data_IF_544884362332
#
_entry.id   IF_544884362332
#
_cell.length_a   1.000
_cell.length_b   1.000
_cell.length_c   1.000
_cell.angle_alpha   90.00
_cell.angle_beta   90.00
_cell.angle_gamma   90.00
#
_symmetry.space_group_name_H-M   'P 1'
#
loop_
_entity.id
_entity.type
_entity.pdbx_description
1 polymer ?
#
# COMPACT_ATOMS: atom_id res chain seq x y z
N UNK A 1 7.31 -16.16 -14.73
CA UNK A 1 8.08 -15.08 -13.90
C UNK A 1 8.00 -16.03 -12.29
N UNK A 2 9.32 -15.80 -11.89
CA UNK A 2 9.65 -16.70 -10.41
C UNK A 2 8.69 -15.65 -9.49
N UNK A 3 8.46 -16.36 -8.29
CA UNK A 3 8.19 -15.72 -6.96
C UNK A 3 8.26 -14.56 -6.34
N UNK A 4 9.82 -15.08 -6.53
CA UNK A 4 10.82 -14.04 -5.64
C UNK A 4 10.77 -12.86 -6.36
N UNK A 5 10.83 -12.80 -8.31
CA UNK A 5 10.21 -11.66 -8.61
C UNK A 5 9.07 -11.07 -8.45
N UNK A 6 7.95 -11.67 -8.90
CA UNK A 6 7.02 -11.36 -8.15
C UNK A 6 7.05 -10.33 -7.24
N UNK A 7 7.09 -10.89 -6.20
CA UNK A 7 7.04 -10.56 -5.17
C UNK A 7 7.75 -9.13 -4.50
N UNK A 8 9.16 -8.49 -5.86
CA UNK A 8 9.89 -7.16 -5.74
C UNK A 8 8.70 -6.57 -6.66
N UNK A 9 8.31 -7.15 -7.61
CA UNK A 9 7.14 -6.38 -8.30
C UNK A 9 5.92 -5.53 -7.64
N UNK A 10 5.62 -7.01 -6.63
CA UNK A 10 4.29 -6.57 -6.24
C UNK A 10 4.86 -5.28 -5.17
N UNK A 11 6.12 -5.15 -4.98
CA UNK A 11 6.42 -4.77 -3.13
C UNK A 11 6.82 -3.60 -3.67
N UNK A 12 7.33 -2.86 -4.81
CA UNK A 12 7.91 -1.98 -5.49
C UNK A 12 7.04 -0.86 -6.08
N UNK A 13 5.88 -1.68 -6.57
CA UNK A 13 4.60 -1.32 -7.37
C UNK A 13 3.66 -1.08 -6.37
N UNK A 14 3.12 -1.77 -5.41
CA UNK A 14 3.01 -1.18 -4.48
C UNK A 14 3.29 0.03 -3.46
N UNK A 15 4.77 0.04 -2.98
CA UNK A 15 5.20 1.26 -2.33
C UNK A 15 4.98 2.22 -3.57
N UNK A 16 5.07 2.24 -4.83
CA UNK A 16 5.50 3.39 -4.91
C UNK A 16 3.69 4.21 -5.68
N UNK A 17 2.37 2.98 -5.98
CA UNK A 17 1.16 3.81 -5.45
C UNK A 17 0.77 4.27 -4.32
N UNK A 18 1.11 3.50 -3.48
CA UNK A 18 1.32 4.47 -2.46
C UNK A 18 1.66 5.60 -1.55
N UNK A 19 3.02 6.06 -2.56
CA UNK A 19 3.93 6.80 -2.50
C UNK A 19 3.30 8.13 -3.07
N UNK A 20 2.56 7.52 -4.40
CA UNK A 20 1.78 8.56 -5.36
C UNK A 20 0.66 9.13 -4.51
N UNK A 21 -0.11 8.36 -4.30
CA UNK A 21 -1.46 8.96 -3.39
C UNK A 21 -1.30 9.84 -2.19
N UNK A 22 -0.12 9.21 -1.19
CA UNK A 22 0.28 10.38 -0.03
C UNK A 22 1.01 11.24 -0.89
N UNK A 23 1.62 12.03 -1.89
CA UNK A 23 1.85 13.06 -2.47
C UNK A 23 0.56 13.77 -3.27
N UNK A 24 0.07 12.74 -3.45
CA UNK A 24 -1.68 13.12 -4.96
C UNK A 24 -2.81 12.93 -4.53
N UNK A 25 -3.34 13.70 -3.47
CA UNK A 25 -4.43 13.73 -2.83
C UNK A 25 -5.54 14.90 -3.44
N UNK A 26 -6.86 14.61 -3.18
CA UNK A 26 -7.75 14.66 -3.52
C UNK A 26 -7.94 16.56 -3.50
N UNK A 27 -7.31 16.61 -2.58
CA UNK A 27 -7.13 18.07 -2.46
C UNK A 27 -6.20 18.90 -2.67
N UNK A 28 -5.34 18.91 -3.59
CA UNK A 28 -3.98 19.13 -4.65
C UNK A 28 -4.88 19.76 -5.29
N UNK A 29 -6.37 19.26 -5.99
CA UNK A 29 -7.23 20.48 -7.04
C UNK A 29 -8.13 20.89 -6.35
N UNK A 30 -8.32 21.95 -5.36
CA UNK A 30 -9.04 22.22 -4.53
C UNK A 30 -10.14 22.98 -5.52
N UNK A 31 -10.69 23.56 -6.76
CA UNK A 31 -11.01 23.93 -7.47
C UNK A 31 -12.16 22.82 -8.14
N UNK A 32 -11.59 21.87 -8.14
CA UNK A 32 -12.04 20.49 -8.75
C UNK A 32 -12.21 18.95 -8.13
N UNK A 33 -12.86 19.13 -6.89
CA UNK A 33 -12.64 18.00 -6.46
C UNK A 33 -12.79 16.59 -6.83
N UNK A 34 -13.40 16.12 -8.35
CA UNK A 34 -14.08 15.38 -9.05
C UNK A 34 -12.34 14.88 -9.54
N UNK A 35 -11.94 16.00 -10.75
CA UNK A 35 -11.02 15.78 -10.77
C UNK A 35 -9.60 15.40 -9.86
N UNK A 36 -9.75 15.52 -8.60
CA UNK A 36 -8.80 15.01 -7.90
C UNK A 36 -8.77 13.62 -6.94
N UNK A 37 -10.14 13.50 -7.11
CA UNK A 37 -10.56 12.28 -7.09
C UNK A 37 -10.68 10.98 -8.30
N UNK A 38 -10.21 11.48 -9.19
CA UNK A 38 -10.33 10.93 -10.61
C UNK A 38 -8.79 10.47 -11.06
N UNK A 39 -8.06 11.43 -10.53
CA UNK A 39 -6.80 10.93 -10.32
C UNK A 39 -6.46 9.81 -8.77
N UNK A 40 -7.31 9.84 -7.83
CA UNK A 40 -7.07 9.16 -6.97
C UNK A 40 -7.88 8.08 -6.40
N UNK A 41 -8.62 7.11 -7.79
CA UNK A 41 -9.33 6.22 -7.67
C UNK A 41 -8.84 4.84 -6.97
N UNK A 42 -7.52 4.40 -7.56
CA UNK A 42 -6.49 3.39 -6.81
C UNK A 42 -6.92 2.11 -7.46
N UNK A 43 -7.41 2.47 -8.86
CA UNK A 43 -7.72 0.85 -9.48
C UNK A 43 -6.57 0.25 -9.82
N UNK A 44 -5.54 0.70 -10.01
CA UNK A 44 -4.47 -0.13 -10.71
C UNK A 44 -3.60 -0.88 -9.09
N UNK A 45 -3.68 0.22 -7.61
CA UNK A 45 -3.58 -0.49 -6.58
C UNK A 45 -4.72 -1.49 -6.06
N UNK A 46 -5.85 -1.47 -6.17
CA UNK A 46 -6.49 -2.89 -6.17
C UNK A 46 -6.41 -4.03 -7.20
N UNK A 47 -5.71 -3.76 -8.42
CA UNK A 47 -5.86 -4.63 -9.04
C UNK A 47 -4.05 -5.64 -8.86
N UNK A 48 -3.01 -4.55 -8.28
CA UNK A 48 -1.84 -5.03 -7.55
C UNK A 48 -2.03 -6.04 -6.01
N UNK A 49 -3.18 -5.35 -5.33
CA UNK A 49 -3.45 -6.02 -4.01
C UNK A 49 -4.01 -6.63 -3.59
N UNK A 50 -5.23 -7.18 -4.52
CA UNK A 50 -5.89 -8.50 -5.05
C UNK A 50 -5.11 -9.69 -4.93
N UNK A 51 -4.32 -8.79 -5.97
CA UNK A 51 -2.81 -10.15 -6.59
C UNK A 51 -2.08 -10.40 -5.10
N UNK A 52 -1.65 -9.67 -4.54
CA UNK A 52 -0.81 -9.43 -3.24
C UNK A 52 -1.14 -10.45 -2.15
N UNK A 53 -2.61 -10.06 -2.26
CA UNK A 53 -3.59 -10.43 -0.88
C UNK A 53 -3.68 -12.39 -1.21
N UNK A 54 -4.17 -12.43 -2.31
CA UNK A 54 -4.58 -13.55 -2.41
C UNK A 54 -2.84 -14.63 -2.63
N UNK A 55 -1.79 -14.35 -2.79
CA UNK A 55 -1.07 -15.20 -2.49
C UNK A 55 -0.25 -14.92 -1.09
N UNK A 56 -0.39 -14.05 -0.91
CA UNK A 56 -0.26 -14.51 1.11
C UNK A 56 -1.52 -15.06 1.65
N UNK A 57 -2.54 -15.46 1.22
CA UNK A 57 -3.27 -16.45 1.66
C UNK A 57 -3.02 -17.82 1.33
N UNK A 58 -2.56 -17.81 0.12
CA UNK A 58 -1.96 -19.38 -0.56
C UNK A 58 -0.73 -19.90 0.09
N UNK A 59 0.23 -18.82 0.07
CA UNK A 59 1.44 -19.14 0.37
C UNK A 59 2.40 -18.44 1.70
N UNK A 60 1.44 -17.94 2.24
CA UNK A 60 2.58 -16.88 3.54
C UNK A 60 3.17 -15.89 2.95
N UNK A 61 4.11 -15.14 4.45
CA UNK A 61 5.42 -14.44 4.21
C UNK A 61 6.21 -15.15 3.09
N UNK A 62 6.84 -14.58 2.23
CA UNK A 62 8.13 -14.78 1.89
C UNK A 62 9.46 -15.08 2.54
N UNK A 63 9.52 -13.81 3.84
CA UNK A 63 10.51 -14.29 4.46
C UNK A 63 10.58 -14.39 6.09
N UNK A 64 11.61 -14.47 6.89
CA UNK A 64 11.50 -15.12 8.09
C UNK A 64 12.63 -14.04 8.87
N UNK A 65 12.50 -14.05 10.10
CA UNK A 65 13.39 -13.29 10.79
C UNK A 65 14.73 -13.57 11.22
N UNK A 66 15.84 -12.78 10.57
CA UNK A 66 16.77 -13.41 10.67
C UNK A 66 17.30 -13.69 11.43
N UNK A 67 18.55 -14.59 11.28
CA UNK A 67 19.67 -15.19 12.76
C UNK A 67 20.03 -13.94 13.73
N UNK A 68 20.68 -13.06 12.97
CA UNK A 68 20.96 -11.63 13.63
C UNK A 68 19.59 -10.94 14.37
N UNK A 69 18.61 -11.03 14.31
CA UNK A 69 17.99 -10.24 15.01
C UNK A 69 17.95 -10.39 16.63
N UNK A 70 17.51 -9.51 17.17
CA UNK A 70 17.57 -9.58 18.88
C UNK A 70 16.11 -10.30 19.28
N UNK A 71 15.97 -11.19 20.33
CA UNK A 71 14.64 -12.14 20.71
C UNK A 71 13.40 -11.10 20.23
N UNK A 72 13.34 -9.61 21.07
CA UNK A 72 12.50 -8.40 20.85
C UNK A 72 11.90 -8.44 19.38
N UNK A 73 12.70 -8.16 18.26
CA UNK A 73 12.76 -8.15 17.09
C UNK A 73 12.69 -9.11 15.88
N UNK A 74 12.83 -10.27 16.56
CA UNK A 74 12.18 -11.54 16.08
C UNK A 74 10.99 -11.40 16.28
N UNK A 75 10.24 -11.24 17.53
CA UNK A 75 8.52 -11.28 17.17
C UNK A 75 8.23 -10.06 16.31
N UNK A 76 8.46 -8.88 16.75
CA UNK A 76 7.51 -7.50 15.69
C UNK A 76 8.07 -7.86 14.48
N UNK A 77 9.35 -8.27 14.02
CA UNK A 77 9.12 -8.38 12.18
C UNK A 77 8.08 -9.18 11.79
N UNK A 78 7.69 -10.31 11.79
CA UNK A 78 6.67 -11.09 11.44
C UNK A 78 5.12 -10.08 11.72
N UNK A 79 5.02 -9.77 12.70
CA UNK A 79 3.87 -8.51 13.00
C UNK A 79 3.63 -7.37 12.12
N UNK A 80 5.01 -6.63 12.31
CA UNK A 80 5.22 -5.63 11.20
C UNK A 80 4.27 -6.37 9.89
N UNK A 81 5.46 -7.08 9.10
CA UNK A 81 4.93 -7.72 7.83
C UNK A 81 3.61 -7.78 7.62
N UNK A 82 2.58 -8.62 8.42
CA UNK A 82 1.51 -9.31 8.79
C UNK A 82 0.69 -7.45 8.75
N UNK A 83 0.28 -6.97 9.82
CA UNK A 83 -0.06 -5.57 10.04
C UNK A 83 -0.16 -4.93 8.23
N UNK A 84 1.06 -4.55 7.29
CA UNK A 84 0.97 -4.12 6.14
C UNK A 84 0.34 -5.00 5.37
N UNK A 85 0.54 -6.43 5.37
CA UNK A 85 -0.03 -7.54 4.33
C UNK A 85 -1.68 -7.39 4.48
N UNK A 86 -2.78 -7.04 5.89
CA UNK A 86 -4.00 -7.29 5.86
C UNK A 86 -4.10 -5.33 5.76
N UNK A 87 -3.62 -4.13 6.30
CA UNK A 87 -3.36 -3.18 6.32
C UNK A 87 -3.75 -2.67 5.13
N UNK A 88 -2.78 -2.83 4.01
CA UNK A 88 -2.85 -2.51 2.82
C UNK A 88 -3.88 -2.48 2.23
N UNK A 89 -5.02 -3.80 2.22
CA UNK A 89 -6.27 -4.20 2.08
C UNK A 89 -7.40 -3.50 2.24
N UNK A 90 -6.99 -3.36 3.47
CA UNK A 90 -8.32 -2.73 4.53
C UNK A 90 -8.30 -1.53 4.27
N UNK A 91 -6.96 -0.76 3.46
CA UNK A 91 -6.98 0.75 3.55
C UNK A 91 -7.69 0.69 1.38
N UNK A 92 -7.45 -0.45 0.65
CA UNK A 92 -8.23 -0.42 -0.65
C UNK A 92 -9.43 -0.13 -0.66
N UNK A 93 -9.91 -1.23 0.60
CA UNK A 93 -11.65 -1.54 0.59
C UNK A 93 -12.51 -0.29 1.16
N UNK A 94 -11.81 0.37 2.09
CA UNK A 94 -12.14 1.44 2.81
C UNK A 94 -12.44 2.81 1.95
N UNK A 95 -11.24 2.82 0.78
CA UNK A 95 -11.07 4.04 -0.08
C UNK A 95 -12.37 3.55 -1.51
N UNK A 96 -12.19 2.14 -1.47
CA UNK A 96 -13.46 2.12 -2.42
C UNK A 96 -14.80 2.50 -1.89
N UNK A 97 -15.09 1.90 -0.79
CA UNK A 97 -16.41 2.25 -0.04
C UNK A 97 -16.66 3.65 -0.12
N UNK A 98 -15.59 4.46 0.18
CA UNK A 98 -15.67 6.10 -0.16
C UNK A 98 -15.94 6.44 -1.15
N UNK A 99 -15.28 5.88 -2.40
CA UNK A 99 -15.28 5.95 -3.89
C UNK A 99 -16.86 5.97 -4.32
N UNK A 100 -17.27 4.60 -3.86
CA UNK A 100 -18.39 3.92 -4.61
C UNK A 100 -19.81 5.04 -3.58
N UNK A 101 -19.72 5.64 -2.46
CA UNK A 101 -20.25 6.07 -1.87
C UNK A 101 -20.35 8.07 -2.06
N UNK A 102 -19.34 7.98 -3.31
CA UNK A 102 -19.19 9.45 -3.37
C UNK A 102 -20.32 10.41 -4.79
N UNK A 103 -21.07 11.14 -3.81
CA UNK A 103 -22.00 11.62 -4.18
C UNK A 103 -22.55 12.87 -5.49
N UNK A 104 -20.99 12.90 -6.04
CA UNK A 104 -20.62 13.15 -7.75
C UNK A 104 -20.23 12.03 -8.35
N UNK A 105 -20.04 12.09 -9.72
CA UNK A 105 -19.64 11.49 -10.50
C UNK A 105 -17.88 11.45 -10.62
N UNK A 106 -17.43 10.17 -10.51
CA UNK A 106 -15.64 9.72 -10.14
C UNK A 106 -15.60 8.90 -11.50
N UNK A 107 -14.23 8.85 -11.79
CA UNK A 107 -13.77 8.57 -13.19
C UNK A 107 -12.88 7.30 -12.85
N UNK A 108 -12.52 5.93 -13.13
CA UNK A 108 -11.26 5.09 -13.34
C UNK A 108 -10.71 5.66 -14.84
N UNK A 109 -9.42 5.97 -14.86
CA UNK A 109 -8.83 6.07 -15.63
C UNK A 109 -8.96 7.32 -16.32
N UNK A 110 -9.61 8.25 -15.93
CA UNK A 110 -10.75 9.39 -16.39
C UNK A 110 -11.57 8.77 -17.46
N UNK A 111 -12.23 8.37 -17.78
CA UNK A 111 -13.14 7.95 -18.34
C UNK A 111 -14.47 6.87 -17.67
N UNK A 112 -14.46 5.93 -16.63
CA UNK A 112 -15.50 5.06 -16.52
C UNK A 112 -15.79 5.63 -15.03
N UNK A 113 -16.76 5.78 -15.19
CA UNK A 113 -17.64 6.61 -14.17
C UNK A 113 -17.89 4.95 -12.98
N UNK A 114 -17.44 5.24 -11.54
CA UNK A 114 -17.10 4.41 -10.67
C UNK A 114 -17.86 4.78 -9.81
N UNK A 115 -18.60 5.46 -9.37
CA UNK A 115 -19.17 5.88 -8.31
C UNK A 115 -21.03 5.59 -8.43
N UNK A 116 -21.57 4.43 -7.15
CA UNK A 116 -23.25 4.82 -6.96
C UNK A 116 -24.14 5.54 -6.59
N UNK A 117 -23.22 6.34 -5.39
CA UNK A 117 -23.70 7.29 -4.64
C UNK A 117 -24.55 7.02 -3.85
N UNK A 118 -24.43 5.96 -3.09
CA UNK A 118 -25.23 5.26 -2.00
C UNK A 118 -25.36 6.30 -0.82
N UNK A 119 -25.61 5.56 0.13
CA UNK A 119 -25.94 6.09 1.48
C UNK A 119 -26.42 7.18 1.39
N UNK A 120 -25.91 8.57 0.73
CA UNK A 120 -25.86 9.93 0.59
C UNK A 120 -24.66 10.56 1.12
N UNK A 121 -24.57 11.96 1.42
CA UNK A 121 -23.32 12.69 1.44
C UNK A 121 -23.18 12.47 3.21
N UNK A 122 -23.65 12.25 3.96
CA UNK A 122 -23.46 11.69 5.30
C UNK A 122 -22.70 10.28 5.34
N UNK A 123 -23.16 9.46 5.08
CA UNK A 123 -22.55 8.28 4.97
C UNK A 123 -20.95 8.53 3.93
N UNK A 124 -20.77 8.82 2.84
CA UNK A 124 -19.44 9.21 2.16
C UNK A 124 -18.79 9.93 2.97
N UNK A 125 -19.14 10.82 3.69
CA UNK A 125 -18.23 11.76 4.36
C UNK A 125 -17.39 10.47 5.44
N UNK A 126 -18.39 10.10 6.18
CA UNK A 126 -17.81 8.53 7.46
C UNK A 126 -16.76 8.00 6.53
N UNK A 127 -17.01 7.09 5.33
CA UNK A 127 -16.14 6.43 4.97
C UNK A 127 -14.96 7.16 4.70
N UNK A 128 -14.72 8.47 4.27
CA UNK A 128 -13.84 9.00 3.88
C UNK A 128 -13.23 9.38 4.81
N UNK A 129 -13.48 9.77 5.72
CA UNK A 129 -13.17 10.22 7.54
C UNK A 129 -12.34 8.40 7.72
N UNK A 130 -12.64 7.65 7.79
CA UNK A 130 -12.72 6.58 7.82
C UNK A 130 -11.41 5.68 7.42
N UNK A 131 -11.41 6.04 6.06
CA UNK A 131 -10.23 6.17 5.01
C UNK A 131 -8.77 6.69 5.16
N UNK A 132 -9.18 8.25 5.66
CA UNK A 132 -8.46 8.92 6.21
C UNK A 132 -7.96 8.30 7.17
N UNK A 133 -7.99 7.98 8.12
CA UNK A 133 -7.31 7.88 9.45
C UNK A 133 -6.57 6.34 9.25
N UNK A 134 -7.47 5.59 8.31
CA UNK A 134 -6.81 3.93 8.23
C UNK A 134 -5.21 4.64 7.22
N UNK A 135 -5.12 5.07 6.33
CA UNK A 135 -4.14 5.56 5.31
C UNK A 135 -3.17 5.94 6.07
N UNK A 136 -3.68 6.88 7.23
CA UNK A 136 -2.49 7.47 8.02
C UNK A 136 -1.91 6.34 8.89
N UNK A 137 -2.36 5.56 9.67
CA UNK A 137 -2.11 4.65 10.29
C UNK A 137 -1.01 3.93 9.01
N UNK A 138 -1.49 3.42 8.25
CA UNK A 138 -0.85 2.46 7.17
C UNK A 138 0.73 3.50 6.81
N UNK A 139 0.91 4.83 6.73
CA UNK A 139 1.85 5.47 6.49
C UNK A 139 2.92 5.41 7.49
N UNK A 140 2.53 5.88 9.02
CA UNK A 140 3.42 5.45 9.64
C UNK A 140 3.76 3.86 9.96
N UNK A 141 2.72 3.14 9.91
CA UNK A 141 3.33 1.45 9.92
C UNK A 141 4.73 1.21 8.84
N UNK A 142 4.62 1.71 7.40
CA UNK A 142 4.95 2.00 6.30
C UNK A 142 6.67 2.26 7.37
N UNK A 143 6.47 4.10 7.25
CA UNK A 143 7.68 4.45 8.09
C UNK A 143 8.26 3.71 9.13
N UNK A 144 7.65 2.76 9.94
CA UNK A 144 8.12 2.18 10.70
C UNK A 144 8.83 0.78 10.26
N UNK A 145 8.27 0.50 9.42
CA UNK A 145 8.64 -0.69 8.47
C UNK A 145 9.97 -0.70 7.79
N UNK A 146 9.88 0.30 7.11
CA UNK A 146 11.60 1.25 6.04
C UNK A 146 12.41 1.69 7.73
N UNK A 147 11.72 2.02 8.41
CA UNK A 147 13.10 2.56 9.27
C UNK A 147 13.55 1.11 10.22
N UNK A 148 12.77 0.24 10.11
CA UNK A 148 13.21 -1.41 11.10
C UNK A 148 14.13 -1.89 10.03
N UNK A 149 13.82 -2.36 8.59
CA UNK A 149 14.59 -2.86 7.79
C UNK A 149 16.44 -1.71 7.28
N UNK A 150 16.43 -0.67 7.24
CA UNK A 150 16.84 0.55 7.39
C UNK A 150 18.35 0.33 8.69
N UNK A 151 17.25 0.19 9.81
CA UNK A 151 18.50 -0.05 10.94
C UNK A 151 19.27 -1.55 11.21
N UNK A 152 18.48 -2.98 10.29
CA UNK A 152 18.37 -4.01 10.14
C UNK A 152 19.73 -4.30 9.16
N UNK A 153 19.88 -2.93 7.71
CA UNK A 153 20.57 -2.95 6.83
C UNK A 153 21.99 -2.04 7.42
N UNK A 154 21.89 -1.58 8.35
CA UNK A 154 23.13 -0.39 8.55
C UNK A 154 23.61 -1.03 9.93
N UNK A 155 23.56 -1.25 11.04
CA UNK A 155 23.46 -1.80 11.94
C UNK A 155 24.14 -3.76 12.00
N UNK A 156 23.00 -4.19 11.68
CA UNK A 156 22.96 -5.49 11.86
C UNK A 156 23.89 -6.61 10.15
N UNK A 157 23.39 -5.95 9.53
CA UNK A 157 23.72 -6.38 8.18
C UNK A 157 23.46 -7.61 7.64
N UNK A 158 22.27 -7.65 8.12
CA UNK A 158 21.68 -9.42 7.67
C UNK A 158 21.01 -9.70 6.44
N UNK A 159 21.66 -8.99 5.68
CA UNK A 159 21.10 -8.91 4.26
C UNK A 159 19.78 -9.30 3.72
N UNK A 160 19.02 -9.49 4.96
CA UNK A 160 17.46 -8.92 4.79
C UNK A 160 16.74 -8.36 3.19
N UNK A 161 17.43 -6.91 2.88
CA UNK A 161 17.00 -6.07 1.95
C UNK A 161 17.30 -6.84 0.66
N UNK A 162 17.85 -8.09 0.35
CA UNK A 162 18.06 -8.95 -0.74
C UNK A 162 17.09 -9.55 -1.26
N UNK A 163 16.21 -9.82 -0.13
CA UNK A 163 14.69 -10.65 -0.94
C UNK A 163 13.94 -9.16 -1.72
N UNK A 164 13.68 -8.35 -1.39
CA UNK A 164 13.00 -7.01 -2.04
C UNK A 164 13.74 -6.23 -2.84
N UNK A 165 14.82 -5.96 -2.15
CA UNK A 165 15.79 -4.61 -3.59
C UNK A 165 16.02 -5.20 -4.70
N UNK A 166 15.70 -4.47 -5.74
CA UNK A 166 15.86 -4.88 -7.40
C UNK A 166 17.58 -5.16 -7.23
N UNK A 167 17.84 -5.86 -8.39
CA UNK A 167 19.32 -6.39 -8.69
C UNK A 167 19.88 -5.12 -9.61
N UNK A 168 20.60 -4.00 -8.55
CA UNK A 168 20.85 -3.16 -9.65
C UNK A 168 22.16 -3.84 -10.34
N UNK A 169 21.92 -3.88 -11.58
CA UNK A 169 23.10 -4.25 -12.63
C UNK A 169 24.36 -3.60 -12.41
N UNK A 170 25.17 -4.45 -12.61
CA UNK A 170 26.51 -3.74 -12.21
C UNK A 170 27.12 -3.38 -13.92
N UNK A 171 26.84 -1.81 -13.24
CA UNK A 171 27.49 -1.08 -14.47
C UNK A 171 29.15 -1.18 -14.54
N UNK A 172 28.90 -1.78 -15.42
CA UNK A 172 30.71 -2.36 -15.75
C UNK A 172 31.37 -0.80 -16.00
N UNK A 173 32.06 0.06 -15.16
CA UNK A 173 32.83 1.40 -15.40
C UNK A 173 33.91 0.98 -15.67
#
# INVERSE_FOLDING_TARGET
MTRRALVKWLHWSTFGLILYFFVVEPESVPSDPAAGLDLHTGMVLVAVGLVWILMYLAKGLTGHPGPKLPGWAKTFDPIGHKALQIGVPVGIVSGALAGLAAPFVIHAFGSVPINQGFGGKGFHNFAQEVHELLFDGLILLIGLHIAFHLWRHFWLKDNALRVVAPRIPHIHL
#
